data_IF_709934257455
#
_entry.id   IF_709934257455
#
_cell.length_a   1.000
_cell.length_b   1.000
_cell.length_c   1.000
_cell.angle_alpha   90.00
_cell.angle_beta   90.00
_cell.angle_gamma   90.00
#
_symmetry.space_group_name_H-M   'P 1'
#
loop_
_entity.id
_entity.type
_entity.pdbx_description
1 polymer ?
#
# COMPACT_ATOMS: atom_id res chain seq x y z
N UNK A 1 2.06 -14.39 -16.51
CA UNK A 1 3.22 -13.86 -16.99
C UNK A 1 3.71 -12.72 -16.07
N UNK A 2 4.80 -13.18 -16.06
CA UNK A 2 5.76 -11.80 -15.10
C UNK A 2 5.85 -10.44 -15.21
N UNK A 3 5.50 -9.86 -14.28
CA UNK A 3 5.27 -7.98 -14.55
C UNK A 3 6.68 -7.25 -15.24
N UNK A 4 6.35 -7.47 -16.46
CA UNK A 4 7.23 -6.27 -17.26
C UNK A 4 8.16 -5.46 -17.28
N UNK A 5 7.33 -4.43 -16.06
CA UNK A 5 8.27 -3.34 -16.12
C UNK A 5 8.77 -2.93 -14.59
N UNK A 6 9.59 -1.99 -14.38
CA UNK A 6 10.24 -1.64 -13.58
C UNK A 6 9.57 -1.00 -11.60
N UNK A 7 8.26 -0.30 -12.27
CA UNK A 7 7.14 0.48 -11.29
C UNK A 7 5.94 0.06 -11.51
N UNK A 8 4.92 0.59 -10.54
CA UNK A 8 3.67 0.87 -10.88
C UNK A 8 3.75 2.16 -9.99
N UNK A 9 2.98 3.13 -10.43
CA UNK A 9 2.23 4.49 -9.56
C UNK A 9 0.91 4.38 -9.94
N UNK A 10 0.50 5.41 -9.06
CA UNK A 10 -1.00 5.76 -8.81
C UNK A 10 -1.66 7.14 -9.49
N UNK A 11 -2.35 6.85 -10.92
CA UNK A 11 -2.58 7.51 -11.10
C UNK A 11 -3.50 8.88 -10.33
N UNK A 12 -4.49 9.70 -10.84
CA UNK A 12 -5.14 10.91 -10.42
C UNK A 12 -5.94 10.42 -9.86
N UNK A 13 -6.12 11.04 -8.46
CA UNK A 13 -7.16 10.32 -7.20
C UNK A 13 -8.81 10.98 -7.90
N UNK A 14 -9.34 9.95 -7.72
CA UNK A 14 -10.90 10.17 -8.11
C UNK A 14 -11.93 9.13 -7.62
N UNK A 15 -13.40 9.30 -7.87
CA UNK A 15 -13.62 8.30 -7.52
C UNK A 15 -13.95 6.20 -7.37
N UNK A 16 -12.76 6.22 -8.58
CA UNK A 16 -11.83 5.23 -8.93
C UNK A 16 -10.36 6.03 -9.63
N UNK A 17 -9.76 5.41 -8.77
CA UNK A 17 -7.90 5.69 -9.22
C UNK A 17 -7.25 4.87 -10.12
N UNK A 18 -6.84 4.79 -11.11
CA UNK A 18 -5.97 4.06 -11.83
C UNK A 18 -4.62 3.81 -11.45
N UNK A 19 -4.23 2.05 -11.77
CA UNK A 19 -2.77 2.00 -10.97
C UNK A 19 -2.22 2.01 -12.27
N UNK A 20 -1.28 2.63 -12.83
CA UNK A 20 -0.52 2.72 -13.74
C UNK A 20 0.59 1.64 -13.87
N UNK A 21 0.94 0.96 -15.04
CA UNK A 21 2.23 0.80 -15.03
C UNK A 21 3.42 1.86 -15.57
N UNK A 22 4.52 1.25 -14.90
CA UNK A 22 5.04 3.08 -14.96
C UNK A 22 4.73 4.55 -14.34
N UNK A 23 4.77 5.35 -15.35
CA UNK A 23 4.32 6.63 -15.56
C UNK A 23 2.84 6.45 -16.57
N UNK A 24 2.61 5.28 -16.77
CA UNK A 24 1.31 4.99 -17.73
C UNK A 24 1.89 5.25 -19.63
N UNK A 25 1.38 5.33 -20.52
CA UNK A 25 -0.36 5.55 -20.20
C UNK A 25 -0.88 4.07 -19.82
N UNK A 26 -0.42 3.37 -19.57
CA UNK A 26 -0.90 1.68 -19.63
C UNK A 26 -1.51 1.50 -18.23
N UNK A 27 -2.62 1.42 -18.35
CA UNK A 27 -3.42 1.15 -16.99
C UNK A 27 -3.29 -0.35 -16.61
N UNK A 28 -3.01 -0.89 -15.41
CA UNK A 28 -3.09 -2.09 -15.17
C UNK A 28 -4.42 -2.76 -14.38
N UNK A 29 -5.14 -1.09 -13.48
CA UNK A 29 -6.48 -1.09 -13.26
C UNK A 29 -6.72 -0.13 -12.91
N UNK A 30 -7.85 0.15 -12.42
CA UNK A 30 -8.76 0.89 -11.98
C UNK A 30 -9.76 0.82 -10.46
N UNK A 31 -9.44 1.18 -9.20
CA UNK A 31 -9.60 0.66 -7.66
C UNK A 31 -10.40 1.24 -7.30
N UNK A 32 -11.65 1.46 -6.79
CA UNK A 32 -12.64 2.02 -5.95
C UNK A 32 -12.07 1.67 -4.43
N UNK A 33 -13.29 1.91 -3.99
CA UNK A 33 -13.04 1.96 -2.07
C UNK A 33 -13.44 0.28 -1.98
N UNK A 34 -14.41 -0.62 -2.56
CA UNK A 34 -14.94 -2.03 -2.47
C UNK A 34 -14.70 -3.18 -3.51
N UNK A 35 -14.62 -1.96 -4.65
CA UNK A 35 -14.10 -2.71 -5.72
C UNK A 35 -13.19 -1.95 -6.62
N UNK A 36 -12.27 -3.38 -7.67
CA UNK A 36 -11.09 -2.81 -8.40
C UNK A 36 -11.82 -3.84 -9.97
N UNK A 37 -11.41 -2.59 -10.74
CA UNK A 37 -10.94 -3.76 -12.29
C UNK A 37 -9.56 -3.88 -12.49
N UNK A 38 -9.32 -4.65 -12.66
CA UNK A 38 -8.13 -5.34 -12.85
C UNK A 38 -7.92 -6.26 -14.49
N UNK A 39 -7.50 -5.90 -15.45
CA UNK A 39 -7.72 -6.16 -17.26
C UNK A 39 -9.14 -6.32 -17.27
N UNK A 40 -9.73 -7.34 -17.46
CA UNK A 40 -11.19 -7.80 -17.49
C UNK A 40 -12.21 -8.22 -16.58
N UNK A 41 -11.07 -8.53 -15.15
CA UNK A 41 -11.48 -9.21 -13.97
C UNK A 41 -12.12 -7.97 -12.72
N UNK A 42 -13.42 -7.86 -12.41
CA UNK A 42 -13.97 -7.15 -10.63
C UNK A 42 -12.90 -7.96 -10.28
N UNK A 43 -12.60 -7.30 -8.81
CA UNK A 43 -12.24 -7.31 -8.11
C UNK A 43 -12.89 -7.19 -6.60
N UNK A 44 -13.36 -7.82 -5.88
CA UNK A 44 -14.01 -7.52 -4.24
C UNK A 44 -12.36 -7.15 -3.17
N UNK A 45 -12.67 -5.83 -2.46
CA UNK A 45 -11.89 -5.52 -2.15
C UNK A 45 -12.46 -5.41 -0.91
N UNK A 46 -11.89 -5.30 0.33
CA UNK A 46 -12.00 -5.45 1.67
C UNK A 46 -10.92 -5.03 2.59
N UNK A 47 -11.28 -4.05 3.43
CA UNK A 47 -10.04 -3.90 4.32
C UNK A 47 -10.33 -3.44 5.75
N UNK A 48 -9.56 -3.86 7.01
CA UNK A 48 -9.74 -3.57 7.68
C UNK A 48 -8.85 -2.99 8.59
N UNK A 49 -8.61 -2.02 10.16
CA UNK A 49 -7.35 -1.97 10.66
C UNK A 49 -6.19 -2.65 10.34
N UNK A 50 -6.36 -4.23 10.24
CA UNK A 50 -5.89 -5.04 10.71
C UNK A 50 -5.47 -6.02 9.42
N UNK A 51 -6.95 -5.96 8.15
CA UNK A 51 -6.63 -7.18 7.60
C UNK A 51 -6.93 -6.46 6.14
N UNK A 52 -6.50 -6.81 4.87
CA UNK A 52 -7.01 -6.24 3.93
C UNK A 52 -6.98 -7.74 2.86
N UNK A 53 -7.86 -7.83 2.39
CA UNK A 53 -8.23 -8.68 0.48
C UNK A 53 -8.42 -8.53 -0.07
N UNK A 54 -8.12 -8.56 -1.27
CA UNK A 54 -8.92 -8.56 -2.83
C UNK A 54 -8.76 -10.02 -3.22
N UNK A 55 -10.37 -10.02 -3.61
CA UNK A 55 -10.48 -11.39 -4.22
C UNK A 55 -10.82 -11.46 -5.69
N UNK A 56 -10.74 -12.29 -6.01
CA UNK A 56 -11.06 -12.12 -7.78
C UNK A 56 -12.24 -13.04 -8.55
N UNK A 57 -12.86 -12.45 -9.63
CA UNK A 57 -14.18 -13.22 -9.95
C UNK A 57 -14.06 -15.07 -10.15
N UNK A 58 -12.75 -15.20 -10.01
CA UNK A 58 -12.19 -17.22 -9.82
C UNK A 58 -11.91 -17.43 -8.74
N UNK A 59 -11.90 -16.49 -7.44
CA UNK A 59 -12.13 -17.28 -6.39
C UNK A 59 -10.43 -17.30 -5.71
N UNK A 60 -9.79 -16.57 -6.42
CA UNK A 60 -8.53 -16.71 -6.16
C UNK A 60 -8.57 -14.68 -4.87
N UNK A 61 -7.69 -15.38 -3.69
CA UNK A 61 -7.57 -14.16 -3.17
C UNK A 61 -6.29 -13.83 -2.24
N UNK A 62 -5.98 -12.63 -2.39
CA UNK A 62 -4.95 -11.93 -1.74
C UNK A 62 -4.74 -11.12 -0.62
N UNK A 63 -4.19 -11.89 0.79
CA UNK A 63 -4.42 -11.00 1.85
C UNK A 63 -3.18 -10.39 2.51
N UNK A 64 -3.28 -9.62 2.95
CA UNK A 64 -2.48 -8.93 3.86
C UNK A 64 -2.95 -8.99 5.67
N UNK A 65 -2.05 -9.22 6.28
CA UNK A 65 -2.39 -9.42 7.78
C UNK A 65 -1.35 -8.39 8.75
N UNK A 66 -1.88 -7.57 9.30
CA UNK A 66 -1.11 -7.21 10.68
C UNK A 66 -1.56 -5.41 10.65
N UNK A 67 -1.51 -4.97 11.89
CA UNK A 67 -1.36 -3.43 11.87
C UNK A 67 -0.68 -2.69 11.41
N UNK A 68 -1.40 -2.21 10.00
CA UNK A 68 -0.50 -1.65 8.73
C UNK A 68 0.05 -0.14 9.39
N UNK A 69 -0.93 0.24 10.61
CA UNK A 69 0.18 1.45 11.09
C UNK A 69 0.74 1.81 12.20
N UNK A 70 1.65 0.42 12.58
CA UNK A 70 2.32 0.73 13.36
C UNK A 70 3.46 -0.52 13.54
N UNK A 71 2.91 -1.61 12.78
CA UNK A 71 3.80 -3.40 12.50
C UNK A 71 5.02 -2.58 11.53
N UNK A 72 6.51 -3.78 11.89
CA UNK A 72 7.21 -3.31 11.59
C UNK A 72 7.45 -4.58 10.05
N UNK A 73 7.17 -5.52 10.23
CA UNK A 73 6.83 -6.45 9.36
C UNK A 73 5.57 -6.84 9.29
N UNK A 74 4.72 -6.93 7.90
CA UNK A 74 3.50 -7.33 7.80
C UNK A 74 3.82 -8.78 6.72
N UNK A 75 2.69 -9.58 6.59
CA UNK A 75 2.77 -11.02 5.87
C UNK A 75 1.19 -10.59 4.99
N UNK A 76 1.79 -10.95 3.67
CA UNK A 76 0.63 -10.88 2.70
C UNK A 76 1.16 -12.36 1.80
N UNK A 77 -0.49 -13.19 1.80
CA UNK A 77 -0.69 -14.03 0.66
C UNK A 77 -0.98 -13.76 -0.48
N UNK A 78 -0.19 -13.96 -1.65
CA UNK A 78 -0.58 -13.68 -2.83
C UNK A 78 -0.67 -14.72 -3.46
N UNK A 79 -2.15 -15.70 -3.12
CA UNK A 79 -2.90 -16.46 -3.59
C UNK A 79 -2.16 -18.24 -3.93
N UNK A 80 -1.18 -18.28 -2.42
CA UNK A 80 -0.51 -19.41 -1.74
C UNK A 80 1.20 -19.04 -2.25
N UNK A 81 1.00 -18.08 -2.46
CA UNK A 81 2.54 -17.69 -2.32
C UNK A 81 3.06 -16.28 -1.27
N UNK A 82 3.54 -16.74 -0.03
CA UNK A 82 3.73 -15.45 1.14
C UNK A 82 4.99 -14.90 0.84
N UNK A 83 4.75 -13.83 1.26
CA UNK A 83 5.70 -12.46 0.65
C UNK A 83 5.94 -11.47 2.31
N UNK A 84 7.08 -10.85 3.02
CA UNK A 84 7.35 -10.23 3.86
C UNK A 84 7.64 -8.91 3.58
N UNK A 85 7.04 -7.91 3.64
CA UNK A 85 7.22 -6.33 4.38
C UNK A 85 7.79 -5.95 4.82
N UNK A 86 8.87 -5.70 5.24
CA UNK A 86 9.96 -5.20 6.41
C UNK A 86 10.35 -3.95 6.16
N UNK A 87 9.72 -3.01 6.92
CA UNK A 87 10.39 -1.61 7.29
C UNK A 87 11.80 -1.24 8.02
N UNK A 88 12.74 -1.13 6.95
CA UNK A 88 13.91 -1.24 7.31
C UNK A 88 14.10 0.49 8.01
N UNK A 89 13.19 1.30 6.97
CA UNK A 89 14.13 2.96 7.76
C UNK A 89 12.50 3.83 7.38
N UNK A 90 12.40 4.01 9.22
CA UNK A 90 11.06 5.14 8.95
C UNK A 90 9.82 4.49 8.01
N UNK A 91 9.95 5.29 7.18
CA UNK A 91 8.88 5.19 5.86
C UNK A 91 9.62 4.07 4.46
N UNK A 92 10.69 3.62 4.40
CA UNK A 92 11.38 2.50 3.28
C UNK A 92 11.01 1.32 3.73
N UNK A 93 10.46 0.64 2.71
CA UNK A 93 9.97 -0.45 3.22
C UNK A 93 10.66 -1.69 1.98
N UNK A 94 11.26 -3.11 2.18
CA UNK A 94 11.47 -3.75 1.23
C UNK A 94 10.54 -4.51 1.16
N UNK A 95 9.93 -5.53 -0.01
CA UNK A 95 9.38 -6.81 0.21
C UNK A 95 10.34 -8.04 0.16
N UNK A 96 9.79 -9.13 0.60
CA UNK A 96 10.91 -10.10 0.19
C UNK A 96 10.25 -11.38 -0.22
N UNK A 97 10.43 -12.11 -0.58
CA UNK A 97 9.68 -13.73 -0.71
C UNK A 97 9.96 -14.35 0.38
N UNK A 98 9.19 -15.54 0.05
CA UNK A 98 9.56 -16.95 1.48
C UNK A 98 11.03 -17.31 1.65
N UNK A 99 11.96 -17.17 0.82
CA UNK A 99 13.37 -17.31 1.23
C UNK A 99 14.29 -16.11 1.24
N UNK A 100 13.28 -15.27 1.57
CA UNK A 100 14.37 -13.49 2.27
C UNK A 100 14.70 -12.90 0.89
N UNK A 101 14.52 -13.15 -0.46
CA UNK A 101 15.07 -12.50 -1.87
C UNK A 101 14.21 -11.30 -1.75
N UNK A 102 14.28 -10.11 -1.78
CA UNK A 102 14.11 -8.86 -1.96
C UNK A 102 13.26 -9.11 -3.51
N UNK A 103 12.44 -8.48 -3.46
CA UNK A 103 11.53 -8.73 -5.17
C UNK A 103 10.70 -7.77 -5.09
N UNK A 104 10.78 -6.43 -4.12
CA UNK A 104 10.07 -5.02 -4.40
C UNK A 104 10.50 -4.61 -3.18
N UNK A 105 10.09 -3.33 -3.21
CA UNK A 105 10.70 -2.01 -2.55
C UNK A 105 9.24 -0.74 -2.60
N UNK A 106 9.37 -0.10 -1.55
CA UNK A 106 8.21 1.15 -1.48
C UNK A 106 9.11 2.06 -0.38
N UNK A 107 8.60 3.43 -0.77
CA UNK A 107 8.99 4.54 0.12
C UNK A 107 7.76 5.35 0.49
N UNK A 108 7.31 5.87 1.72
CA UNK A 108 6.57 6.73 1.95
C UNK A 108 6.91 8.09 1.98
N UNK A 109 8.33 7.99 1.88
CA UNK A 109 9.36 9.22 2.17
C UNK A 109 9.04 10.36 0.32
N UNK A 110 9.23 11.80 0.89
CA UNK A 110 9.41 12.81 -0.17
C UNK A 110 7.92 13.30 -1.05
N UNK A 111 6.83 11.79 -1.21
CA UNK A 111 5.77 12.39 -1.46
C UNK A 111 4.06 11.70 -0.72
N UNK A 112 4.37 10.93 0.01
CA UNK A 112 3.66 10.45 1.10
C UNK A 112 2.98 9.48 0.16
N UNK A 113 1.36 9.38 0.32
CA UNK A 113 0.48 9.01 -0.78
C UNK A 113 -0.01 9.75 -1.90
N UNK A 114 0.97 10.71 -2.42
CA UNK A 114 0.57 11.54 -3.66
C UNK A 114 1.46 10.54 -4.51
N UNK A 115 2.41 10.04 -4.79
CA UNK A 115 3.08 9.44 -5.33
C UNK A 115 2.99 8.08 -4.72
N UNK A 116 2.08 7.45 -4.61
CA UNK A 116 2.64 6.10 -3.75
C UNK A 116 3.14 5.03 -5.40
N UNK A 117 4.16 4.46 -5.19
CA UNK A 117 5.01 3.71 -6.20
C UNK A 117 5.99 2.73 -5.07
N UNK A 118 5.59 1.70 -6.07
CA UNK A 118 5.66 -0.29 -6.12
C UNK A 118 7.05 -0.08 -7.45
N UNK A 119 8.03 -0.59 -6.42
CA UNK A 119 9.64 -0.48 -7.77
C UNK A 119 9.72 -2.18 -7.22
N UNK A 120 9.87 -2.65 -8.42
CA UNK A 120 10.13 -4.36 -8.71
C UNK A 120 11.03 -4.45 -9.04
N UNK A 121 11.75 -5.73 -8.35
CA UNK A 121 13.29 -6.23 -8.34
C UNK A 121 13.51 -6.95 -10.24
N UNK A 122 14.92 -6.14 -10.54
CA UNK A 122 14.91 -6.89 -11.62
C UNK A 122 15.28 -8.42 -11.74
N UNK A 123 14.56 -9.28 -12.85
CA UNK A 123 14.42 -10.59 -12.41
C UNK A 123 13.37 -11.43 -11.29
N UNK A 124 12.68 -10.43 -10.77
CA UNK A 124 11.89 -11.03 -9.75
C UNK A 124 10.57 -11.37 -10.59
N UNK A 125 10.13 -12.73 -10.13
CA UNK A 125 9.32 -13.49 -11.01
C UNK A 125 8.64 -13.75 -10.04
N UNK A 126 7.65 -12.20 -10.07
CA UNK A 126 6.25 -12.00 -9.66
C UNK A 126 5.23 -11.57 -11.22
N UNK A 127 4.76 -11.81 -11.02
CA UNK A 127 3.03 -11.45 -11.84
C UNK A 127 2.40 -10.14 -11.91
N UNK A 128 1.73 -9.77 -13.17
CA UNK A 128 1.60 -8.53 -13.24
C UNK A 128 0.48 -8.93 -11.85
N UNK A 129 -0.88 -9.71 -11.53
CA UNK A 129 -1.58 -9.71 -10.68
C UNK A 129 -1.22 -9.59 -9.42
N UNK A 130 -0.40 -10.35 -8.97
CA UNK A 130 0.55 -10.74 -7.92
C UNK A 130 1.25 -8.79 -7.33
N UNK A 131 2.13 -7.88 -8.81
CA UNK A 131 2.30 -6.82 -8.73
C UNK A 131 0.92 -5.93 -8.21
N UNK A 132 -0.05 -6.35 -8.67
CA UNK A 132 -1.23 -5.06 -8.83
C UNK A 132 -1.74 -5.43 -7.25
N UNK A 133 -1.79 -6.80 -6.90
CA UNK A 133 -2.17 -6.57 -5.40
C UNK A 133 -1.09 -5.95 -4.96
N UNK A 134 -0.13 -6.46 -4.66
CA UNK A 134 0.78 -5.41 -3.85
C UNK A 134 0.83 -3.92 -3.63
N UNK A 135 1.06 -3.54 -4.94
CA UNK A 135 0.80 -1.70 -5.55
C UNK A 135 -0.56 -2.01 -4.32
N UNK A 136 -1.85 -2.62 -4.26
CA UNK A 136 -2.94 -1.51 -3.26
C UNK A 136 -2.56 -1.84 -2.08
N UNK A 137 -2.01 -3.38 -1.57
CA UNK A 137 -1.84 -3.17 -0.26
C UNK A 137 -0.76 -1.94 0.18
N UNK A 138 0.53 -1.61 -0.75
CA UNK A 138 1.72 -0.76 -0.07
C UNK A 138 0.48 0.29 -0.32
N UNK A 139 -0.38 0.59 -1.22
CA UNK A 139 -1.03 2.04 -0.79
C UNK A 139 -2.01 2.59 0.41
N UNK A 140 -2.53 0.90 1.01
CA UNK A 140 -3.46 0.76 2.20
C UNK A 140 -2.53 1.19 3.47
N UNK A 141 -1.50 0.71 3.26
CA UNK A 141 -0.01 0.89 4.61
C UNK A 141 0.53 2.19 4.36
N UNK A 142 0.80 2.92 3.23
CA UNK A 142 0.54 4.41 3.73
C UNK A 142 0.02 5.55 3.89
N UNK A 143 -1.13 4.94 3.68
CA UNK A 143 -2.82 5.56 3.97
C UNK A 143 -2.58 5.71 5.66
N UNK A 144 -2.54 4.23 5.98
CA UNK A 144 -2.71 3.94 7.32
C UNK A 144 -1.45 4.76 8.25
N UNK A 145 -0.53 4.77 7.84
CA UNK A 145 0.86 5.22 8.26
C UNK A 145 0.50 6.77 8.67
N UNK A 146 -0.51 7.23 7.40
CA UNK A 146 -0.16 9.17 7.18
C UNK A 146 -1.23 8.72 7.92
N UNK A 147 -2.71 8.29 8.24
CA UNK A 147 -3.54 8.82 9.46
C UNK A 147 -3.15 8.94 10.65
N UNK A 148 -2.52 7.80 10.95
CA UNK A 148 -1.50 7.54 12.38
C UNK A 148 -0.62 8.98 13.00
N UNK A 149 -0.44 9.44 11.66
CA UNK A 149 0.86 10.68 12.28
C UNK A 149 0.17 11.73 12.35
N UNK A 150 -1.00 11.87 11.15
CA UNK A 150 -1.87 12.97 11.28
C UNK A 150 -2.58 13.40 12.75
N UNK A 151 -2.93 12.17 13.20
CA UNK A 151 -3.83 12.00 14.16
C UNK A 151 -2.98 12.58 15.93
N UNK A 152 -1.74 11.90 15.70
CA UNK A 152 -0.98 12.21 16.53
C UNK A 152 -0.97 13.95 16.74
N UNK A 153 0.08 14.42 15.63
CA UNK A 153 -0.38 15.68 15.34
C UNK A 153 -0.99 16.52 16.05
N UNK A 154 -2.19 16.34 15.54
CA UNK A 154 -4.03 16.79 15.57
C UNK A 154 -3.36 17.22 17.28
N UNK A 155 -3.15 15.94 17.97
CA UNK A 155 -3.78 15.82 19.31
C UNK A 155 -2.90 16.76 19.57
N UNK A 156 -1.21 16.53 19.71
CA UNK A 156 -0.27 17.55 19.99
C UNK A 156 -0.50 18.72 20.00
N UNK A 157 -0.94 19.65 18.68
CA UNK A 157 -0.94 20.49 18.49
C UNK A 157 -2.71 21.01 19.74
N UNK A 158 -3.80 20.68 19.50
CA UNK A 158 -4.47 20.68 20.59
C UNK A 158 -4.26 20.75 22.14
N UNK A 159 -3.38 19.95 22.29
CA UNK A 159 -2.68 19.62 23.76
C UNK A 159 -2.19 21.20 24.06
N UNK A 160 -1.02 21.35 23.08
CA UNK A 160 -0.17 22.54 23.11
C UNK A 160 -1.46 23.80 22.91
N UNK A 161 -2.44 23.84 22.23
CA UNK A 161 -3.37 25.21 22.22
C UNK A 161 -4.07 25.36 23.78
N UNK A 162 -4.40 24.55 24.35
CA UNK A 162 -4.82 24.07 26.14
C UNK A 162 -3.59 24.95 26.77
N UNK A 163 -2.87 24.47 26.53
CA UNK A 163 -1.21 24.81 27.82
C UNK A 163 -1.59 26.06 27.26
N UNK A 164 -1.37 26.64 25.92
CA UNK A 164 -0.75 28.05 25.72
C UNK A 164 -2.01 29.33 26.51
N UNK A 165 -3.38 28.75 26.41
CA UNK A 165 -4.52 29.32 27.03
C UNK A 165 -4.51 29.38 28.08
N UNK A 166 -3.74 27.85 28.91
CA UNK A 166 -3.99 28.26 30.43
C UNK A 166 -3.21 29.02 31.20
N UNK A 167 -1.73 29.18 30.15
CA UNK A 167 -0.75 30.14 30.87
C UNK A 167 -0.96 31.44 30.49
N UNK A 168 -1.79 31.84 29.51
CA UNK A 168 -2.15 33.33 29.06
C UNK A 168 -3.85 33.54 30.41
N UNK A 169 -4.25 32.75 30.80
CA UNK A 169 -5.29 32.81 32.06
C UNK A 169 -4.77 32.93 33.42
N UNK A 170 -3.66 31.96 33.61
CA UNK A 170 -3.12 31.94 34.82
C UNK A 170 -1.67 33.19 35.07
#
# INVERSE_FOLDING_TARGET
>A
MTFPARYTSWGQRGSATPLLMEEGPEELGTFGVERATVGEQSWILHATKDQATATTEAGETFALAGNRARAKNLTADLGGRTVTFLNESRQDWVIEDAHGAKIAQFSGGNNGVRRCVLEVEEGAQVSTTEVVALSWFVRLILEARLRASSTVLIITLVAATLIAVLAILL
#
